data_IF_375527734519
#
_entry.id   IF_375527734519
#
_cell.length_a   1.000
_cell.length_b   1.000
_cell.length_c   1.000
_cell.angle_alpha   90.00
_cell.angle_beta   90.00
_cell.angle_gamma   90.00
#
_symmetry.space_group_name_H-M   'P 1'
#
loop_
_entity.id
_entity.type
_entity.pdbx_description
1 polymer ?
2 non-polymer ?
3 water ?
#
# COMPACT_ATOMS: atom_id res chain seq x y z
N UNK A 1 -2.08 -3.24 -6.89
CA UNK A 1 -3.47 -3.31 -7.39
C UNK A 1 -3.61 -2.83 -8.84
N UNK A 2 -2.76 -1.90 -9.31
CA UNK A 2 -2.74 -1.28 -10.65
C UNK A 2 -1.38 -0.66 -10.97
N UNK A 3 -1.18 0.08 -12.10
CA UNK A 3 0.15 0.48 -12.59
C UNK A 3 0.92 1.49 -11.73
N UNK A 4 0.22 2.22 -10.86
CA UNK A 4 0.87 3.07 -9.84
C UNK A 4 1.61 2.21 -8.85
N UNK A 5 0.89 1.24 -8.31
CA UNK A 5 1.46 0.33 -7.29
C UNK A 5 2.55 -0.55 -7.93
N UNK A 6 2.43 -0.91 -9.20
CA UNK A 6 3.45 -1.72 -9.92
C UNK A 6 4.82 -0.97 -9.99
N UNK A 7 4.78 0.28 -10.37
CA UNK A 7 6.00 1.12 -10.42
C UNK A 7 6.55 1.30 -9.01
N UNK A 8 5.70 1.63 -8.04
CA UNK A 8 6.11 1.82 -6.64
C UNK A 8 6.84 0.55 -6.14
N UNK A 9 6.25 -0.64 -6.34
CA UNK A 9 6.85 -1.92 -5.90
C UNK A 9 8.23 -2.15 -6.55
N UNK A 10 8.38 -1.85 -7.82
CA UNK A 10 9.72 -2.04 -8.49
C UNK A 10 10.78 -1.16 -7.82
N UNK A 11 10.42 0.09 -7.52
CA UNK A 11 11.40 1.00 -6.86
C UNK A 11 11.70 0.45 -5.47
N UNK A 12 10.68 0.05 -4.72
CA UNK A 12 10.92 -0.42 -3.34
C UNK A 12 11.80 -1.67 -3.27
N UNK A 13 11.53 -2.63 -4.14
CA UNK A 13 12.21 -3.96 -4.06
C UNK A 13 13.67 -3.87 -4.52
N UNK A 14 14.03 -2.89 -5.35
CA UNK A 14 15.44 -2.82 -5.85
C UNK A 14 16.21 -1.61 -5.27
N UNK A 15 15.50 -0.53 -4.93
CA UNK A 15 16.18 0.78 -4.70
C UNK A 15 15.95 1.31 -3.30
N UNK A 16 15.53 0.49 -2.33
CA UNK A 16 15.39 0.99 -0.94
C UNK A 16 16.21 0.09 -0.01
N UNK A 17 16.69 0.70 1.08
CA UNK A 17 17.31 0.01 2.23
C UNK A 17 16.66 0.61 3.47
N UNK A 18 16.80 -0.10 4.60
CA UNK A 18 16.41 0.44 5.90
C UNK A 18 17.62 1.15 6.52
N UNK A 19 17.54 2.46 6.78
CA UNK A 19 18.67 3.21 7.40
C UNK A 19 18.33 3.49 8.87
N UNK A 20 19.28 3.28 9.78
CA UNK A 20 19.10 3.64 11.21
C UNK A 20 20.20 4.63 11.62
N UNK A 21 19.79 5.76 12.20
CA UNK A 21 20.69 6.75 12.82
C UNK A 21 20.33 6.80 14.31
N UNK A 22 20.97 7.67 15.08
CA UNK A 22 20.57 7.94 16.50
C UNK A 22 19.20 8.60 16.60
N UNK A 23 18.67 9.11 15.49
CA UNK A 23 17.34 9.78 15.43
C UNK A 23 16.24 8.83 14.97
N UNK A 24 16.51 7.57 14.63
CA UNK A 24 15.47 6.59 14.27
C UNK A 24 15.77 5.74 13.05
N UNK A 25 14.77 4.95 12.67
CA UNK A 25 14.76 4.08 11.47
C UNK A 25 14.02 4.81 10.33
N UNK A 26 14.60 4.85 9.14
CA UNK A 26 14.05 5.59 7.97
C UNK A 26 14.06 4.68 6.74
N UNK A 27 13.05 4.83 5.89
CA UNK A 27 13.16 4.39 4.48
C UNK A 27 14.29 5.25 3.86
N UNK A 28 15.16 4.59 3.11
CA UNK A 28 16.25 5.27 2.40
C UNK A 28 16.18 4.83 0.93
N UNK A 29 16.12 5.80 0.05
CA UNK A 29 16.09 5.57 -1.43
C UNK A 29 17.54 5.61 -1.96
N UNK A 30 17.98 4.51 -2.58
CA UNK A 30 19.22 4.47 -3.38
C UNK A 30 18.99 5.00 -4.76
N UNK A 31 19.84 5.90 -5.25
CA UNK A 31 19.61 6.60 -6.54
C UNK A 31 20.52 6.08 -7.67
N UNK A 32 21.80 5.86 -7.39
CA UNK A 32 22.78 5.33 -8.38
C UNK A 32 24.07 5.05 -7.62
N UNK A 33 24.87 4.10 -8.13
CA UNK A 33 26.19 3.74 -7.55
C UNK A 33 26.01 3.52 -6.03
N UNK A 34 26.71 4.25 -5.15
CA UNK A 34 26.57 4.04 -3.69
C UNK A 34 25.90 5.28 -3.07
N UNK A 35 25.15 6.03 -3.88
CA UNK A 35 24.54 7.33 -3.48
C UNK A 35 23.06 7.11 -3.15
N UNK A 36 22.63 7.56 -1.97
CA UNK A 36 21.25 7.42 -1.46
C UNK A 36 20.81 8.77 -0.88
N UNK A 37 19.53 8.89 -0.60
CA UNK A 37 18.96 10.09 0.05
C UNK A 37 18.20 9.71 1.32
N UNK A 38 18.10 10.67 2.24
CA UNK A 38 17.40 10.48 3.54
C UNK A 38 16.97 11.86 3.98
N UNK A 39 15.90 12.03 4.76
CA UNK A 39 15.59 13.34 5.34
C UNK A 39 16.73 13.91 6.22
N UNK A 40 16.99 15.23 6.11
CA UNK A 40 18.09 15.88 6.86
C UNK A 40 17.89 15.69 8.38
N UNK A 41 16.66 15.68 8.86
CA UNK A 41 16.39 15.48 10.31
C UNK A 41 16.79 14.07 10.81
N UNK A 42 17.23 13.15 9.95
CA UNK A 42 17.88 11.90 10.38
C UNK A 42 19.25 12.14 11.02
N UNK A 43 19.88 13.30 10.81
CA UNK A 43 21.19 13.68 11.39
C UNK A 43 22.23 12.58 11.10
N UNK A 44 22.45 12.30 9.82
CA UNK A 44 23.46 11.29 9.41
C UNK A 44 24.82 11.71 9.98
N UNK A 45 25.55 10.75 10.55
CA UNK A 45 26.93 10.92 11.06
C UNK A 45 27.97 10.23 10.23
N UNK A 46 29.09 9.86 10.85
CA UNK A 46 30.23 9.17 10.22
C UNK A 46 29.89 7.68 9.93
N UNK A 47 28.99 7.10 10.75
CA UNK A 47 28.54 5.69 10.68
C UNK A 47 27.01 5.68 10.67
N UNK A 48 26.44 4.80 9.86
CA UNK A 48 24.97 4.58 9.75
C UNK A 48 24.72 3.06 9.72
N UNK A 49 23.55 2.59 10.12
CA UNK A 49 23.23 1.16 9.96
C UNK A 49 22.35 1.04 8.72
N UNK A 50 22.71 0.11 7.83
CA UNK A 50 22.00 -0.15 6.56
C UNK A 50 21.54 -1.60 6.63
N UNK A 51 20.22 -1.82 6.71
CA UNK A 51 19.69 -3.21 6.84
C UNK A 51 20.39 -3.89 8.03
N UNK A 52 20.57 -3.15 9.13
CA UNK A 52 21.16 -3.61 10.43
C UNK A 52 22.65 -3.91 10.33
N UNK A 53 23.36 -3.38 9.35
CA UNK A 53 24.82 -3.60 9.18
C UNK A 53 25.54 -2.26 9.31
N UNK A 54 26.54 -2.22 10.17
CA UNK A 54 27.38 -1.01 10.41
C UNK A 54 28.09 -0.61 9.11
N UNK A 55 27.84 0.61 8.66
CA UNK A 55 28.29 1.14 7.35
C UNK A 55 28.98 2.51 7.55
N UNK A 56 30.18 2.66 7.01
CA UNK A 56 30.87 3.97 6.99
C UNK A 56 30.18 4.88 5.99
N UNK A 57 30.00 6.14 6.35
CA UNK A 57 29.51 7.20 5.45
C UNK A 57 30.73 7.83 4.79
N UNK A 58 30.86 7.67 3.47
CA UNK A 58 32.01 8.28 2.74
C UNK A 58 31.81 9.77 2.57
N UNK A 59 30.57 10.23 2.41
CA UNK A 59 30.26 11.65 2.24
C UNK A 59 28.80 11.85 2.55
N UNK A 60 28.46 13.03 3.04
CA UNK A 60 27.07 13.41 3.36
C UNK A 60 26.91 14.92 3.13
N UNK A 61 25.84 15.32 2.45
CA UNK A 61 25.61 16.74 2.14
C UNK A 61 24.14 17.07 2.35
N UNK A 62 23.86 17.95 3.32
CA UNK A 62 22.52 18.50 3.55
C UNK A 62 22.25 19.61 2.57
N UNK A 63 21.36 19.38 1.63
CA UNK A 63 21.12 20.32 0.52
C UNK A 63 20.34 21.55 1.03
N UNK A 64 20.71 22.72 0.50
CA UNK A 64 20.02 24.01 0.71
C UNK A 64 19.90 24.70 -0.64
N UNK A 65 18.84 25.46 -0.87
CA UNK A 65 18.73 26.23 -2.14
C UNK A 65 19.69 27.43 -2.13
N UNK A 66 19.66 28.20 -3.24
CA UNK A 66 20.69 29.25 -3.45
C UNK A 66 20.38 30.49 -2.61
N UNK A 67 19.17 30.56 -2.03
CA UNK A 67 18.80 31.48 -0.91
C UNK A 67 19.28 30.98 0.48
N UNK A 68 20.03 29.86 0.57
CA UNK A 68 20.52 29.27 1.85
C UNK A 68 19.30 28.86 2.70
N UNK A 69 18.27 28.32 2.06
CA UNK A 69 17.06 27.75 2.74
C UNK A 69 17.13 26.22 2.70
N UNK A 70 16.81 25.60 3.84
CA UNK A 70 16.72 24.12 3.97
C UNK A 70 15.88 23.54 2.82
N UNK A 71 16.37 22.43 2.25
CA UNK A 71 15.55 21.57 1.32
C UNK A 71 15.19 20.22 1.98
N UNK A 72 15.75 19.88 3.13
CA UNK A 72 15.40 18.65 3.93
C UNK A 72 15.87 17.35 3.27
N UNK A 73 16.71 17.43 2.24
CA UNK A 73 17.31 16.24 1.56
C UNK A 73 18.77 16.21 2.01
N UNK A 74 19.22 15.08 2.50
CA UNK A 74 20.65 14.76 2.68
C UNK A 74 21.04 13.67 1.65
N UNK A 75 22.07 13.95 0.87
CA UNK A 75 22.65 12.97 -0.08
C UNK A 75 23.76 12.29 0.67
N UNK A 76 23.79 10.97 0.66
CA UNK A 76 24.76 10.15 1.42
C UNK A 76 25.48 9.23 0.43
N UNK A 77 26.80 9.14 0.53
CA UNK A 77 27.54 8.10 -0.22
C UNK A 77 27.98 7.03 0.78
N UNK A 78 27.58 5.79 0.53
CA UNK A 78 27.72 4.70 1.52
C UNK A 78 28.93 3.84 1.16
N UNK A 79 29.72 3.41 2.16
CA UNK A 79 30.85 2.46 1.91
C UNK A 79 30.28 1.02 1.86
N UNK A 80 29.60 0.72 0.77
CA UNK A 80 28.88 -0.55 0.50
C UNK A 80 29.59 -1.27 -0.65
N UNK A 81 29.51 -2.61 -0.69
CA UNK A 81 30.19 -3.46 -1.69
C UNK A 81 29.33 -3.70 -2.91
N UNK A 82 28.24 -2.94 -3.09
CA UNK A 82 27.30 -3.18 -4.17
C UNK A 82 26.69 -1.83 -4.56
N UNK A 83 26.39 -1.67 -5.83
CA UNK A 83 25.76 -0.44 -6.36
C UNK A 83 24.25 -0.62 -6.43
N UNK A 84 23.54 0.49 -6.35
CA UNK A 84 22.10 0.58 -6.64
C UNK A 84 21.91 0.54 -8.17
N UNK A 85 20.77 -0.01 -8.60
CA UNK A 85 20.25 0.24 -9.96
C UNK A 85 20.18 1.76 -10.17
N UNK A 86 20.64 2.25 -11.29
CA UNK A 86 20.58 3.68 -11.62
C UNK A 86 19.13 4.06 -12.02
N UNK A 87 18.48 4.87 -11.17
CA UNK A 87 17.09 5.37 -11.41
C UNK A 87 17.08 6.88 -11.67
N UNK A 88 18.22 7.49 -12.02
CA UNK A 88 18.23 8.96 -12.26
C UNK A 88 17.29 9.35 -13.38
N UNK A 89 17.10 8.51 -14.39
CA UNK A 89 16.18 8.80 -15.50
C UNK A 89 14.70 8.82 -15.10
N UNK A 90 14.34 8.43 -13.87
CA UNK A 90 12.94 8.54 -13.36
C UNK A 90 12.74 9.83 -12.54
N UNK A 91 13.77 10.68 -12.42
CA UNK A 91 13.67 11.92 -11.58
C UNK A 91 13.18 13.05 -12.46
N UNK A 92 12.24 13.85 -11.96
CA UNK A 92 11.80 15.04 -12.69
C UNK A 92 12.90 16.09 -12.84
N UNK A 93 12.82 16.90 -13.92
CA UNK A 93 13.85 17.94 -14.15
C UNK A 93 13.45 19.27 -13.49
N UNK A 94 12.14 19.50 -13.35
CA UNK A 94 11.56 20.77 -12.86
C UNK A 94 10.62 20.53 -11.66
N UNK A 95 10.35 21.58 -10.89
CA UNK A 95 9.30 21.59 -9.85
C UNK A 95 7.93 21.45 -10.54
N UNK A 96 7.02 20.67 -9.97
CA UNK A 96 5.72 20.41 -10.64
C UNK A 96 4.69 19.93 -9.63
N UNK A 97 3.45 19.93 -10.06
CA UNK A 97 2.30 19.23 -9.41
C UNK A 97 2.08 17.89 -10.16
N UNK A 98 1.42 16.95 -9.48
CA UNK A 98 1.27 15.53 -9.94
C UNK A 98 -0.12 15.03 -9.58
N UNK A 99 -0.63 14.13 -10.43
CA UNK A 99 -1.84 13.33 -10.08
C UNK A 99 -1.43 11.89 -9.67
N UNK A 100 -2.26 11.30 -8.82
CA UNK A 100 -2.35 9.84 -8.62
C UNK A 100 -0.97 9.37 -8.14
N UNK A 101 -0.47 9.92 -7.04
CA UNK A 101 0.82 9.49 -6.44
C UNK A 101 0.62 8.39 -5.38
N UNK A 102 1.70 7.63 -5.14
CA UNK A 102 1.79 6.54 -4.16
C UNK A 102 2.94 6.89 -3.21
N UNK A 103 2.72 6.74 -1.91
CA UNK A 103 3.78 6.82 -0.88
C UNK A 103 4.09 5.41 -0.43
N UNK A 104 5.36 4.98 -0.53
CA UNK A 104 5.78 3.61 -0.18
C UNK A 104 6.82 3.64 0.95
N UNK A 105 6.62 2.78 1.95
CA UNK A 105 7.45 2.77 3.16
C UNK A 105 7.92 1.34 3.40
N UNK A 106 9.17 1.19 3.77
CA UNK A 106 9.60 -0.15 4.22
C UNK A 106 10.52 -0.01 5.42
N UNK A 107 10.01 -0.36 6.58
CA UNK A 107 10.78 -0.33 7.85
C UNK A 107 10.36 -1.56 8.63
N UNK A 108 11.06 -1.82 9.74
CA UNK A 108 10.59 -2.80 10.79
C UNK A 108 9.14 -2.52 11.25
N UNK A 109 8.71 -1.27 11.39
CA UNK A 109 7.37 -0.89 11.94
C UNK A 109 6.29 -1.07 10.83
N UNK A 110 6.62 -0.65 9.59
CA UNK A 110 5.71 -0.59 8.41
C UNK A 110 6.36 -1.31 7.21
N UNK A 111 6.43 -2.66 7.22
CA UNK A 111 6.97 -3.42 6.10
C UNK A 111 5.99 -3.44 4.90
N UNK A 112 6.51 -3.28 3.66
CA UNK A 112 5.72 -3.49 2.44
C UNK A 112 4.46 -2.65 2.51
N UNK A 113 4.58 -1.38 2.90
CA UNK A 113 3.42 -0.47 3.03
C UNK A 113 3.33 0.39 1.76
N UNK A 114 2.15 0.49 1.13
CA UNK A 114 1.91 1.37 -0.03
C UNK A 114 0.62 2.18 0.20
N UNK A 115 0.66 3.50 0.02
CA UNK A 115 -0.51 4.38 0.34
C UNK A 115 -0.83 5.19 -0.90
N UNK A 116 -2.06 5.06 -1.48
CA UNK A 116 -2.46 5.92 -2.57
C UNK A 116 -2.82 7.29 -1.98
N UNK A 117 -1.97 8.29 -2.18
CA UNK A 117 -2.16 9.62 -1.53
C UNK A 117 -2.93 10.55 -2.48
N UNK A 118 -2.99 10.26 -3.76
CA UNK A 118 -3.76 11.04 -4.73
C UNK A 118 -3.00 12.27 -5.24
N UNK A 119 -3.68 13.41 -5.32
CA UNK A 119 -3.11 14.61 -5.95
C UNK A 119 -1.98 15.18 -5.09
N UNK A 120 -0.93 15.62 -5.76
CA UNK A 120 0.26 16.20 -5.07
C UNK A 120 0.43 17.64 -5.55
N UNK A 121 0.39 18.59 -4.63
CA UNK A 121 0.54 20.03 -4.89
C UNK A 121 2.02 20.45 -4.77
N UNK A 122 2.50 21.30 -5.67
CA UNK A 122 3.74 22.07 -5.44
C UNK A 122 3.41 23.13 -4.37
N UNK A 123 3.68 22.83 -3.12
CA UNK A 123 3.26 23.66 -1.96
C UNK A 123 4.25 24.79 -1.75
N UNK A 124 5.54 24.47 -1.91
CA UNK A 124 6.59 25.49 -1.86
C UNK A 124 7.16 25.62 -0.48
N UNK A 125 6.85 26.73 0.19
CA UNK A 125 7.36 27.07 1.54
C UNK A 125 6.55 26.32 2.62
N UNK A 126 7.28 25.77 3.59
CA UNK A 126 6.74 25.09 4.79
C UNK A 126 7.69 25.36 5.96
N UNK A 127 7.11 25.73 7.09
CA UNK A 127 7.82 25.78 8.37
C UNK A 127 7.74 24.38 8.97
N UNK A 128 8.78 23.58 8.76
CA UNK A 128 8.79 22.14 9.07
C UNK A 128 9.51 21.95 10.40
N UNK A 129 8.82 21.54 11.48
CA UNK A 129 9.45 21.45 12.83
C UNK A 129 10.16 22.74 13.27
N UNK A 130 9.66 23.92 12.88
CA UNK A 130 10.32 25.21 13.14
C UNK A 130 11.32 25.68 12.06
N UNK A 131 11.63 24.86 11.04
CA UNK A 131 12.74 25.17 10.10
C UNK A 131 12.12 25.60 8.79
N UNK A 132 12.35 26.84 8.31
CA UNK A 132 11.88 27.26 6.99
C UNK A 132 12.44 26.30 5.93
N UNK A 133 11.56 25.77 5.09
CA UNK A 133 11.90 24.72 4.08
C UNK A 133 11.24 25.08 2.75
N UNK A 134 11.94 24.85 1.62
CA UNK A 134 11.44 25.12 0.26
C UNK A 134 11.26 23.80 -0.52
N UNK A 135 10.63 23.90 -1.69
CA UNK A 135 10.41 22.80 -2.65
C UNK A 135 9.64 21.65 -2.00
N UNK A 136 8.66 21.98 -1.17
CA UNK A 136 7.79 20.96 -0.50
C UNK A 136 6.60 20.62 -1.40
N UNK A 137 6.33 19.32 -1.49
CA UNK A 137 5.13 18.74 -2.11
C UNK A 137 4.13 18.39 -0.99
N UNK A 138 2.84 18.57 -1.27
CA UNK A 138 1.79 18.28 -0.27
C UNK A 138 0.75 17.32 -0.84
N UNK A 139 0.29 16.39 0.00
CA UNK A 139 -0.81 15.48 -0.34
C UNK A 139 -1.70 15.38 0.89
N UNK A 140 -2.97 15.15 0.58
CA UNK A 140 -4.05 15.33 1.57
C UNK A 140 -4.24 13.94 2.09
N UNK A 141 -3.23 13.41 2.77
CA UNK A 141 -3.33 12.12 3.46
C UNK A 141 -2.77 12.29 4.88
N UNK A 142 -3.48 11.73 5.92
CA UNK A 142 -3.09 11.84 7.32
C UNK A 142 -1.98 10.85 7.70
N UNK A 143 -0.78 11.17 7.21
CA UNK A 143 0.48 10.39 7.42
C UNK A 143 0.95 10.52 8.90
N UNK A 144 1.67 9.50 9.38
CA UNK A 144 1.99 9.24 10.81
C UNK A 144 3.50 9.11 10.96
N UNK A 145 4.00 9.32 12.18
CA UNK A 145 5.40 9.05 12.53
C UNK A 145 5.75 7.65 11.99
N UNK A 146 6.98 7.50 11.49
CA UNK A 146 7.48 6.26 10.87
C UNK A 146 7.38 6.23 9.36
N UNK A 147 6.91 7.32 8.73
CA UNK A 147 6.76 7.33 7.26
C UNK A 147 7.90 8.14 6.65
N UNK A 148 8.77 8.74 7.48
CA UNK A 148 9.82 9.66 6.95
C UNK A 148 10.84 8.86 6.14
N UNK A 149 11.17 9.43 4.98
CA UNK A 149 12.02 8.78 3.99
C UNK A 149 11.17 8.00 2.97
N UNK A 150 9.89 7.79 3.25
CA UNK A 150 8.99 7.10 2.31
C UNK A 150 9.07 7.71 0.93
N UNK A 151 9.04 6.86 -0.09
CA UNK A 151 9.26 7.29 -1.49
C UNK A 151 7.91 7.67 -2.10
N UNK A 152 7.84 8.84 -2.73
CA UNK A 152 6.65 9.32 -3.47
C UNK A 152 6.91 9.10 -4.96
N UNK A 153 6.02 8.36 -5.62
CA UNK A 153 6.12 8.03 -7.05
C UNK A 153 4.80 8.37 -7.74
N UNK A 154 4.91 8.62 -9.02
CA UNK A 154 3.78 8.45 -9.95
C UNK A 154 4.19 7.33 -10.91
N UNK A 155 3.31 6.85 -11.80
CA UNK A 155 3.75 5.86 -12.81
C UNK A 155 4.91 6.50 -13.61
N UNK A 156 6.12 6.00 -13.48
CA UNK A 156 7.26 6.40 -14.30
C UNK A 156 8.08 7.53 -13.70
N UNK A 157 7.70 8.12 -12.55
CA UNK A 157 8.54 9.16 -11.94
C UNK A 157 8.68 8.93 -10.44
N UNK A 158 9.91 9.14 -9.96
CA UNK A 158 10.23 9.20 -8.50
C UNK A 158 10.34 10.68 -8.16
N UNK A 159 9.38 11.22 -7.37
CA UNK A 159 9.19 12.71 -7.29
C UNK A 159 9.61 13.28 -5.95
N UNK A 160 9.78 12.49 -4.90
CA UNK A 160 10.05 13.08 -3.57
C UNK A 160 10.22 12.03 -2.50
N UNK A 161 10.65 12.48 -1.31
CA UNK A 161 10.71 11.63 -0.09
C UNK A 161 9.95 12.35 1.03
N UNK A 162 9.11 11.58 1.72
CA UNK A 162 8.25 12.07 2.83
C UNK A 162 9.12 12.65 3.95
N UNK A 163 8.78 13.85 4.46
CA UNK A 163 9.60 14.53 5.50
C UNK A 163 8.75 15.01 6.68
N UNK A 164 7.42 14.90 6.59
CA UNK A 164 6.55 15.27 7.72
C UNK A 164 5.08 15.37 7.39
N UNK A 165 4.30 15.86 8.37
CA UNK A 165 2.83 15.91 8.24
C UNK A 165 2.25 16.70 9.40
N UNK A 166 1.01 17.13 9.26
CA UNK A 166 0.34 17.92 10.32
C UNK A 166 -0.91 17.19 10.83
N UNK A 167 -1.01 15.87 10.65
CA UNK A 167 -2.21 15.09 11.04
C UNK A 167 -3.27 14.99 9.94
N UNK A 168 -3.41 15.99 9.04
CA UNK A 168 -4.37 15.93 7.90
C UNK A 168 -3.65 15.84 6.54
N UNK A 169 -2.48 16.47 6.45
CA UNK A 169 -1.66 16.59 5.22
C UNK A 169 -0.29 15.95 5.47
N UNK A 170 0.29 15.41 4.42
CA UNK A 170 1.68 14.95 4.40
C UNK A 170 2.49 15.83 3.45
N UNK A 171 3.79 15.89 3.72
CA UNK A 171 4.74 16.77 3.01
C UNK A 171 5.98 15.97 2.57
N UNK A 172 6.40 16.17 1.33
CA UNK A 172 7.62 15.51 0.80
C UNK A 172 8.58 16.58 0.31
N UNK A 173 9.86 16.33 0.40
CA UNK A 173 10.89 17.14 -0.28
C UNK A 173 11.01 16.66 -1.73
N UNK A 174 11.05 17.59 -2.64
CA UNK A 174 11.22 17.27 -4.08
C UNK A 174 12.53 16.55 -4.30
N UNK A 175 12.52 15.59 -5.22
CA UNK A 175 13.78 15.12 -5.85
C UNK A 175 13.84 15.70 -7.27
N UNK A 176 14.97 16.26 -7.60
CA UNK A 176 15.23 16.78 -8.96
C UNK A 176 16.48 16.13 -9.56
N UNK A 177 16.42 15.89 -10.85
CA UNK A 177 17.54 15.29 -11.61
C UNK A 177 18.88 16.02 -11.35
N UNK A 178 18.82 17.37 -11.29
CA UNK A 178 20.02 18.24 -11.09
C UNK A 178 20.72 18.00 -9.75
N UNK A 179 20.07 17.37 -8.74
CA UNK A 179 20.76 17.05 -7.47
C UNK A 179 21.82 15.93 -7.68
N UNK A 180 21.74 15.17 -8.79
CA UNK A 180 22.49 13.88 -8.95
C UNK A 180 23.23 13.76 -10.29
N UNK A 181 23.32 14.85 -11.05
CA UNK A 181 24.19 14.91 -12.27
C UNK A 181 25.65 14.70 -11.78
N UNK B 2 0.45 -1.49 13.87
CA UNK B 2 1.25 -2.35 14.83
C UNK B 2 0.58 -3.70 15.11
N UNK B 3 -0.32 -3.83 16.12
CA UNK B 3 -1.22 -4.98 16.15
C UNK B 3 -1.94 -5.09 14.79
N UNK B 4 -2.40 -3.98 14.20
CA UNK B 4 -3.11 -3.94 12.90
C UNK B 4 -2.30 -4.52 11.73
N UNK B 5 -1.04 -4.12 11.54
CA UNK B 5 -0.11 -4.73 10.53
C UNK B 5 0.16 -6.21 10.91
N UNK B 6 0.45 -6.55 12.16
CA UNK B 6 0.60 -7.98 12.55
C UNK B 6 -0.62 -8.81 12.15
N UNK B 7 -1.82 -8.33 12.49
CA UNK B 7 -3.07 -9.08 12.21
C UNK B 7 -3.25 -9.26 10.68
N UNK B 8 -3.01 -8.22 9.90
CA UNK B 8 -3.19 -8.27 8.43
C UNK B 8 -2.21 -9.31 7.88
N UNK B 9 -0.97 -9.35 8.40
CA UNK B 9 0.05 -10.33 7.94
C UNK B 9 -0.32 -11.75 8.30
N UNK B 10 -0.90 -11.98 9.48
CA UNK B 10 -1.31 -13.32 9.98
C UNK B 10 -2.43 -13.89 9.08
N UNK B 11 -3.39 -13.04 8.70
CA UNK B 11 -4.44 -13.42 7.73
C UNK B 11 -3.86 -13.62 6.30
N UNK B 12 -2.96 -12.75 5.86
CA UNK B 12 -2.28 -12.91 4.54
C UNK B 12 -1.61 -14.30 4.50
N UNK B 13 -0.78 -14.63 5.48
CA UNK B 13 0.14 -15.80 5.37
C UNK B 13 -0.61 -17.13 5.50
N UNK B 14 -1.71 -17.21 6.24
CA UNK B 14 -2.39 -18.50 6.44
C UNK B 14 -3.72 -18.61 5.67
N UNK B 15 -4.33 -17.48 5.34
CA UNK B 15 -5.73 -17.51 4.84
C UNK B 15 -5.89 -16.83 3.47
N UNK B 16 -4.83 -16.42 2.78
CA UNK B 16 -4.97 -15.77 1.45
C UNK B 16 -4.27 -16.61 0.37
N UNK B 17 -4.97 -16.90 -0.72
CA UNK B 17 -4.43 -17.66 -1.88
C UNK B 17 -4.65 -16.81 -3.14
N UNK B 18 -3.89 -17.11 -4.20
CA UNK B 18 -4.10 -16.49 -5.53
C UNK B 18 -5.13 -17.35 -6.28
N UNK B 19 -6.29 -16.78 -6.60
CA UNK B 19 -7.32 -17.49 -7.40
C UNK B 19 -7.23 -16.95 -8.83
N UNK B 20 -7.33 -17.85 -9.81
CA UNK B 20 -7.31 -17.44 -11.22
C UNK B 20 -8.53 -18.06 -11.93
N UNK B 21 -9.41 -17.19 -12.36
CA UNK B 21 -10.59 -17.52 -13.20
C UNK B 21 -10.25 -17.19 -14.66
N UNK B 22 -11.20 -17.42 -15.55
CA UNK B 22 -11.07 -17.02 -16.98
C UNK B 22 -10.77 -15.51 -17.07
N UNK B 23 -11.15 -14.69 -16.06
CA UNK B 23 -10.92 -13.22 -16.08
C UNK B 23 -9.52 -12.81 -15.56
N UNK B 24 -8.79 -13.71 -14.96
CA UNK B 24 -7.45 -13.42 -14.42
C UNK B 24 -7.39 -13.64 -12.91
N UNK B 25 -6.43 -12.94 -12.28
CA UNK B 25 -6.04 -13.27 -10.90
C UNK B 25 -6.78 -12.39 -9.91
N UNK B 26 -7.19 -13.04 -8.81
CA UNK B 26 -7.89 -12.36 -7.68
C UNK B 26 -7.28 -12.78 -6.35
N UNK B 27 -7.16 -11.82 -5.44
CA UNK B 27 -6.85 -12.18 -4.03
C UNK B 27 -8.04 -12.95 -3.45
N UNK B 28 -7.84 -14.16 -2.97
CA UNK B 28 -8.94 -14.99 -2.42
C UNK B 28 -8.70 -15.25 -0.93
N UNK B 29 -9.75 -15.02 -0.14
CA UNK B 29 -9.76 -15.36 1.29
C UNK B 29 -10.37 -16.73 1.54
N UNK B 30 -9.57 -17.66 2.11
CA UNK B 30 -10.05 -18.93 2.65
C UNK B 30 -10.65 -18.72 4.04
N UNK B 31 -11.87 -19.19 4.30
CA UNK B 31 -12.55 -18.85 5.59
C UNK B 31 -12.52 -20.06 6.58
N UNK B 32 -12.81 -21.26 6.12
CA UNK B 32 -12.82 -22.52 6.94
C UNK B 32 -12.90 -23.70 5.97
N UNK B 33 -12.50 -24.91 6.42
CA UNK B 33 -12.70 -26.12 5.60
C UNK B 33 -12.20 -25.84 4.17
N UNK B 34 -13.04 -26.10 3.17
CA UNK B 34 -12.65 -25.81 1.74
C UNK B 34 -13.53 -24.68 1.21
N UNK B 35 -13.92 -23.76 2.09
CA UNK B 35 -14.82 -22.61 1.78
C UNK B 35 -14.01 -21.31 1.71
N UNK B 36 -14.12 -20.60 0.58
CA UNK B 36 -13.42 -19.34 0.32
C UNK B 36 -14.40 -18.31 -0.25
N UNK B 37 -13.96 -17.06 -0.32
CA UNK B 37 -14.76 -15.97 -0.95
C UNK B 37 -13.93 -15.24 -1.99
N UNK B 38 -14.63 -14.70 -2.98
CA UNK B 38 -14.03 -13.94 -4.11
C UNK B 38 -15.11 -12.97 -4.58
N UNK B 39 -14.78 -11.81 -5.18
CA UNK B 39 -15.80 -10.92 -5.76
C UNK B 39 -16.62 -11.64 -6.83
N UNK B 40 -17.93 -11.34 -6.88
CA UNK B 40 -18.84 -11.97 -7.87
C UNK B 40 -18.36 -11.67 -9.29
N UNK B 41 -17.76 -10.50 -9.50
CA UNK B 41 -17.29 -10.12 -10.84
C UNK B 41 -16.13 -11.00 -11.35
N UNK B 42 -15.51 -11.83 -10.51
CA UNK B 42 -14.49 -12.80 -10.95
C UNK B 42 -15.10 -13.85 -11.90
N UNK B 43 -16.42 -14.04 -11.87
CA UNK B 43 -17.13 -15.00 -12.77
C UNK B 43 -16.51 -16.39 -12.60
N UNK B 44 -16.59 -16.94 -11.41
CA UNK B 44 -16.11 -18.30 -11.09
C UNK B 44 -16.92 -19.32 -11.92
N UNK B 45 -16.20 -20.29 -12.48
CA UNK B 45 -16.78 -21.39 -13.28
C UNK B 45 -16.74 -22.70 -12.54
N UNK B 46 -16.66 -23.79 -13.30
CA UNK B 46 -16.60 -25.18 -12.79
C UNK B 46 -15.19 -25.48 -12.28
N UNK B 47 -14.21 -24.73 -12.81
CA UNK B 47 -12.76 -24.94 -12.56
C UNK B 47 -12.14 -23.57 -12.21
N UNK B 48 -11.20 -23.57 -11.25
CA UNK B 48 -10.44 -22.38 -10.87
C UNK B 48 -9.01 -22.88 -10.60
N UNK B 49 -8.05 -21.97 -10.72
CA UNK B 49 -6.66 -22.23 -10.25
C UNK B 49 -6.46 -21.58 -8.88
N UNK B 50 -5.86 -22.35 -7.99
CA UNK B 50 -5.54 -21.94 -6.60
C UNK B 50 -4.03 -22.08 -6.46
N UNK B 51 -3.33 -20.95 -6.41
CA UNK B 51 -1.85 -20.89 -6.42
C UNK B 51 -1.32 -21.75 -7.60
N UNK B 52 -1.92 -21.59 -8.76
CA UNK B 52 -1.51 -22.21 -10.05
C UNK B 52 -1.87 -23.71 -10.15
N UNK B 53 -2.63 -24.26 -9.20
CA UNK B 53 -3.14 -25.66 -9.23
C UNK B 53 -4.60 -25.70 -9.71
N UNK B 54 -4.87 -26.40 -10.81
CA UNK B 54 -6.23 -26.62 -11.37
C UNK B 54 -7.07 -27.31 -10.31
N UNK B 55 -8.23 -26.69 -9.95
CA UNK B 55 -9.09 -27.10 -8.81
C UNK B 55 -10.55 -27.09 -9.25
N UNK B 56 -11.24 -28.22 -9.07
CA UNK B 56 -12.69 -28.26 -9.26
C UNK B 56 -13.36 -27.37 -8.22
N UNK B 57 -14.28 -26.52 -8.71
CA UNK B 57 -15.24 -25.78 -7.82
C UNK B 57 -16.52 -26.62 -7.63
N UNK B 58 -16.74 -27.14 -6.42
CA UNK B 58 -17.89 -28.04 -6.12
C UNK B 58 -19.21 -27.21 -6.03
N UNK B 59 -19.11 -25.95 -5.58
CA UNK B 59 -20.30 -25.10 -5.38
C UNK B 59 -19.84 -23.66 -5.46
N UNK B 60 -20.69 -22.82 -6.02
CA UNK B 60 -20.46 -21.35 -6.07
C UNK B 60 -21.82 -20.72 -5.81
N UNK B 61 -21.88 -19.81 -4.83
CA UNK B 61 -23.10 -19.05 -4.47
C UNK B 61 -22.81 -17.54 -4.53
N UNK B 62 -23.44 -16.86 -5.51
CA UNK B 62 -23.37 -15.40 -5.66
C UNK B 62 -24.36 -14.79 -4.68
N UNK B 63 -23.89 -14.27 -3.57
CA UNK B 63 -24.77 -13.95 -2.42
C UNK B 63 -25.69 -12.75 -2.73
N UNK B 64 -26.94 -12.88 -2.30
CA UNK B 64 -27.93 -11.77 -2.32
C UNK B 64 -28.58 -11.74 -0.94
N UNK B 65 -29.06 -10.58 -0.50
CA UNK B 65 -29.65 -10.46 0.85
C UNK B 65 -31.18 -10.73 0.79
N UNK B 66 -31.87 -10.53 1.90
CA UNK B 66 -33.33 -10.87 1.95
C UNK B 66 -34.18 -9.82 1.22
N UNK B 67 -33.64 -8.70 0.77
CA UNK B 67 -34.31 -7.80 -0.20
C UNK B 67 -34.12 -8.26 -1.64
N UNK B 68 -33.43 -9.39 -1.85
CA UNK B 68 -33.07 -9.93 -3.19
C UNK B 68 -32.16 -8.93 -3.91
N UNK B 69 -31.22 -8.37 -3.17
CA UNK B 69 -30.23 -7.41 -3.72
C UNK B 69 -28.82 -8.04 -3.64
N UNK B 70 -28.07 -7.87 -4.74
CA UNK B 70 -26.67 -8.31 -4.86
C UNK B 70 -25.84 -7.85 -3.66
N UNK B 71 -24.96 -8.74 -3.20
CA UNK B 71 -23.92 -8.39 -2.17
C UNK B 71 -22.48 -8.42 -2.78
N UNK B 72 -22.30 -8.87 -4.03
CA UNK B 72 -21.02 -8.87 -4.78
C UNK B 72 -19.97 -9.84 -4.16
N UNK B 73 -20.39 -10.74 -3.27
CA UNK B 73 -19.53 -11.83 -2.70
C UNK B 73 -20.00 -13.12 -3.32
N UNK B 74 -19.05 -13.94 -3.77
CA UNK B 74 -19.33 -15.33 -4.16
C UNK B 74 -18.62 -16.26 -3.19
N UNK B 75 -19.37 -17.16 -2.56
CA UNK B 75 -18.82 -18.22 -1.68
C UNK B 75 -18.54 -19.44 -2.53
N UNK B 76 -17.34 -19.98 -2.47
CA UNK B 76 -17.00 -21.19 -3.27
C UNK B 76 -16.60 -22.31 -2.33
N UNK B 77 -16.95 -23.55 -2.69
CA UNK B 77 -16.47 -24.77 -2.02
C UNK B 77 -15.53 -25.49 -2.99
N UNK B 78 -14.31 -25.73 -2.56
CA UNK B 78 -13.21 -26.15 -3.45
C UNK B 78 -12.96 -27.66 -3.25
N UNK B 79 -12.76 -28.41 -4.32
CA UNK B 79 -12.47 -29.87 -4.22
C UNK B 79 -10.97 -30.04 -3.97
N UNK B 80 -10.53 -30.01 -2.70
CA UNK B 80 -9.10 -30.15 -2.32
C UNK B 80 -8.97 -30.76 -0.92
N UNK B 81 -7.88 -31.51 -0.70
CA UNK B 81 -7.59 -32.18 0.60
C UNK B 81 -7.28 -31.10 1.64
N UNK B 82 -6.49 -30.11 1.24
CA UNK B 82 -5.99 -29.01 2.10
C UNK B 82 -7.18 -28.28 2.71
N UNK B 83 -7.12 -28.03 4.01
CA UNK B 83 -8.12 -27.25 4.79
C UNK B 83 -7.61 -25.82 4.96
N UNK B 84 -8.51 -24.83 4.92
CA UNK B 84 -8.21 -23.47 5.41
C UNK B 84 -8.29 -23.45 6.92
N UNK B 85 -7.41 -22.69 7.55
CA UNK B 85 -7.55 -22.39 9.00
C UNK B 85 -8.87 -21.64 9.22
N UNK B 86 -9.61 -22.03 10.25
CA UNK B 86 -10.97 -21.45 10.54
C UNK B 86 -10.80 -20.07 11.17
N UNK B 87 -11.23 -19.01 10.48
CA UNK B 87 -11.16 -17.61 10.96
C UNK B 87 -12.57 -17.06 11.14
N UNK B 88 -13.60 -17.92 11.26
CA UNK B 88 -15.00 -17.39 11.39
C UNK B 88 -15.16 -16.55 12.65
N UNK B 89 -14.38 -16.81 13.70
CA UNK B 89 -14.41 -16.02 14.97
C UNK B 89 -13.89 -14.58 14.81
N UNK B 90 -13.26 -14.24 13.69
CA UNK B 90 -12.77 -12.89 13.36
C UNK B 90 -13.74 -12.10 12.46
N UNK B 91 -14.87 -12.72 12.11
CA UNK B 91 -15.90 -12.04 11.24
C UNK B 91 -16.86 -11.24 12.09
N UNK B 92 -17.17 -9.99 11.68
CA UNK B 92 -18.18 -9.17 12.38
C UNK B 92 -19.55 -9.87 12.37
N UNK B 93 -20.28 -9.69 13.46
CA UNK B 93 -21.65 -10.28 13.54
C UNK B 93 -22.64 -9.28 12.91
N UNK B 94 -22.37 -7.98 12.98
CA UNK B 94 -23.26 -6.92 12.47
C UNK B 94 -22.53 -5.98 11.49
N UNK B 95 -23.32 -5.17 10.77
CA UNK B 95 -22.79 -4.08 9.91
C UNK B 95 -22.25 -2.98 10.83
N UNK B 96 -21.16 -2.31 10.42
CA UNK B 96 -20.50 -1.34 11.31
C UNK B 96 -19.56 -0.45 10.51
N UNK B 97 -19.12 0.62 11.14
CA UNK B 97 -18.05 1.53 10.69
C UNK B 97 -16.77 1.12 11.43
N UNK B 98 -15.60 1.41 10.86
CA UNK B 98 -14.30 0.99 11.43
C UNK B 98 -13.27 2.11 11.25
N UNK B 99 -12.21 2.08 12.07
CA UNK B 99 -11.01 2.95 11.91
C UNK B 99 -9.77 2.13 11.56
N UNK B 100 -8.76 2.77 10.97
CA UNK B 100 -7.38 2.22 10.89
C UNK B 100 -7.38 0.87 10.16
N UNK B 101 -8.08 0.74 9.04
CA UNK B 101 -8.14 -0.54 8.29
C UNK B 101 -6.94 -0.66 7.32
N UNK B 102 -6.61 -1.89 6.98
CA UNK B 102 -5.55 -2.26 6.02
C UNK B 102 -6.18 -3.15 4.94
N UNK B 103 -5.86 -2.85 3.68
CA UNK B 103 -6.23 -3.68 2.52
C UNK B 103 -4.98 -4.46 2.13
N UNK B 104 -5.09 -5.78 2.06
CA UNK B 104 -3.97 -6.70 1.79
C UNK B 104 -4.18 -7.44 0.47
N UNK B 105 -3.25 -7.20 -0.47
CA UNK B 105 -3.31 -7.70 -1.87
C UNK B 105 -2.31 -8.85 -2.02
N UNK B 106 -2.71 -9.90 -2.69
CA UNK B 106 -1.86 -11.06 -2.94
C UNK B 106 -2.18 -11.65 -4.32
N UNK B 107 -1.37 -11.28 -5.33
CA UNK B 107 -1.42 -11.88 -6.69
C UNK B 107 0.02 -12.18 -7.17
N UNK B 108 0.14 -12.73 -8.37
CA UNK B 108 1.49 -13.04 -8.94
C UNK B 108 2.24 -11.74 -9.19
N UNK B 109 1.51 -10.69 -9.53
CA UNK B 109 2.11 -9.35 -9.85
C UNK B 109 2.36 -8.54 -8.57
N UNK B 110 1.52 -8.75 -7.53
CA UNK B 110 1.52 -7.96 -6.28
C UNK B 110 1.56 -8.95 -5.12
N UNK B 111 2.72 -9.57 -4.85
CA UNK B 111 2.77 -10.57 -3.80
C UNK B 111 2.81 -9.90 -2.41
N UNK B 112 2.11 -10.42 -1.45
CA UNK B 112 2.27 -9.73 -0.12
C UNK B 112 2.37 -8.16 -0.15
N UNK B 113 1.35 -7.40 -0.64
CA UNK B 113 1.28 -5.91 -0.62
C UNK B 113 0.23 -5.38 0.42
N UNK B 114 0.57 -4.44 1.28
CA UNK B 114 -0.27 -3.86 2.36
C UNK B 114 -0.57 -2.39 2.14
N UNK B 115 -1.85 -2.07 2.08
CA UNK B 115 -2.35 -0.70 1.74
C UNK B 115 -3.22 -0.15 2.87
N UNK B 116 -2.66 0.69 3.76
CA UNK B 116 -3.43 1.30 4.84
C UNK B 116 -4.48 2.19 4.17
N UNK B 117 -5.76 1.97 4.51
CA UNK B 117 -6.87 2.77 3.89
C UNK B 117 -7.46 3.74 4.90
N UNK B 118 -7.24 3.49 6.20
CA UNK B 118 -7.74 4.38 7.26
C UNK B 118 -9.21 4.17 7.54
N UNK B 119 -9.99 5.25 7.56
CA UNK B 119 -11.38 5.22 8.05
C UNK B 119 -12.26 4.47 7.03
N UNK B 120 -13.09 3.59 7.52
CA UNK B 120 -14.03 2.77 6.68
C UNK B 120 -15.46 3.11 7.13
N UNK B 121 -16.28 3.55 6.19
CA UNK B 121 -17.71 3.91 6.44
C UNK B 121 -18.63 2.78 6.01
N UNK B 122 -19.66 2.49 6.80
CA UNK B 122 -20.83 1.68 6.39
C UNK B 122 -21.62 2.54 5.38
N UNK B 123 -21.37 2.34 4.10
CA UNK B 123 -21.89 3.20 3.00
C UNK B 123 -23.27 2.65 2.61
N UNK B 124 -23.42 1.34 2.61
CA UNK B 124 -24.69 0.66 2.29
C UNK B 124 -24.90 0.46 0.80
N UNK B 125 -25.91 1.13 0.25
CA UNK B 125 -26.35 0.97 -1.15
C UNK B 125 -25.36 1.65 -2.09
N UNK B 126 -24.98 0.96 -3.17
CA UNK B 126 -24.14 1.44 -4.25
C UNK B 126 -24.60 0.82 -5.57
N UNK B 127 -24.71 1.64 -6.61
CA UNK B 127 -24.89 1.11 -7.98
C UNK B 127 -23.51 0.79 -8.49
N UNK B 128 -23.13 -0.49 -8.47
CA UNK B 128 -21.78 -0.95 -8.82
C UNK B 128 -21.82 -1.52 -10.24
N UNK B 129 -21.33 -0.73 -11.22
CA UNK B 129 -21.31 -1.15 -12.65
C UNK B 129 -22.70 -1.46 -13.21
N UNK B 130 -23.71 -0.73 -12.78
CA UNK B 130 -25.11 -0.96 -13.18
C UNK B 130 -25.90 -1.94 -12.32
N UNK B 131 -25.26 -2.61 -11.34
CA UNK B 131 -25.96 -3.56 -10.46
C UNK B 131 -26.15 -2.92 -9.08
N UNK B 132 -27.42 -2.77 -8.65
CA UNK B 132 -27.73 -2.35 -7.29
C UNK B 132 -27.11 -3.34 -6.28
N UNK B 133 -26.36 -2.80 -5.32
CA UNK B 133 -25.57 -3.59 -4.35
C UNK B 133 -25.78 -3.05 -2.92
N UNK B 134 -25.80 -3.96 -1.95
CA UNK B 134 -25.94 -3.57 -0.54
C UNK B 134 -24.69 -3.90 0.26
N UNK B 135 -24.65 -3.39 1.47
CA UNK B 135 -23.60 -3.73 2.49
C UNK B 135 -22.20 -3.34 2.00
N UNK B 136 -22.11 -2.22 1.32
CA UNK B 136 -20.81 -1.66 0.85
C UNK B 136 -20.13 -0.87 1.97
N UNK B 137 -18.86 -1.18 2.18
CA UNK B 137 -17.89 -0.38 2.99
C UNK B 137 -17.12 0.54 2.05
N UNK B 138 -16.88 1.77 2.47
CA UNK B 138 -16.18 2.76 1.65
C UNK B 138 -15.00 3.38 2.41
N UNK B 139 -13.90 3.55 1.66
CA UNK B 139 -12.65 4.20 2.11
C UNK B 139 -12.14 5.11 1.02
N UNK B 140 -11.33 6.10 1.41
CA UNK B 140 -10.64 6.94 0.42
C UNK B 140 -9.71 6.03 -0.41
N UNK B 141 -9.68 6.18 -1.73
CA UNK B 141 -8.80 5.37 -2.60
C UNK B 141 -8.56 6.10 -3.91
N UNK B 142 -7.76 7.18 -3.90
CA UNK B 142 -7.50 7.99 -5.10
C UNK B 142 -6.48 7.39 -6.09
N UNK B 143 -6.89 6.34 -6.80
CA UNK B 143 -6.00 5.50 -7.66
C UNK B 143 -6.98 4.75 -8.56
N UNK B 144 -6.54 4.38 -9.76
CA UNK B 144 -7.27 3.46 -10.66
C UNK B 144 -6.68 2.07 -10.41
N UNK B 145 -7.38 1.30 -9.61
CA UNK B 145 -7.00 -0.07 -9.27
C UNK B 145 -7.62 -1.01 -10.31
N UNK B 146 -6.99 -2.17 -10.52
CA UNK B 146 -7.56 -3.25 -11.32
C UNK B 146 -8.57 -4.04 -10.52
N UNK B 147 -8.90 -5.20 -11.07
CA UNK B 147 -9.96 -6.09 -10.57
C UNK B 147 -9.53 -6.92 -9.37
N UNK B 148 -8.22 -7.06 -9.08
CA UNK B 148 -7.74 -8.21 -8.31
C UNK B 148 -8.22 -8.17 -6.85
N UNK B 149 -8.53 -6.99 -6.34
CA UNK B 149 -9.02 -6.81 -4.95
C UNK B 149 -8.06 -7.25 -3.86
N UNK B 150 -8.61 -7.57 -2.69
CA UNK B 150 -7.83 -7.77 -1.47
C UNK B 150 -8.72 -7.84 -0.23
N UNK B 151 -8.09 -8.15 0.88
CA UNK B 151 -8.79 -8.46 2.16
C UNK B 151 -8.69 -7.23 3.06
N UNK B 152 -9.82 -6.75 3.59
CA UNK B 152 -9.83 -5.57 4.49
C UNK B 152 -9.93 -6.04 5.95
N UNK B 153 -8.93 -5.65 6.75
CA UNK B 153 -8.82 -6.01 8.20
C UNK B 153 -8.71 -4.75 9.06
N UNK B 154 -9.10 -4.93 10.31
CA UNK B 154 -8.81 -3.99 11.42
C UNK B 154 -7.95 -4.74 12.43
N UNK B 155 -7.64 -4.14 13.58
CA UNK B 155 -7.24 -4.95 14.76
C UNK B 155 -8.44 -5.86 15.11
N UNK B 156 -8.19 -7.13 14.90
CA UNK B 156 -8.92 -8.27 15.41
C UNK B 156 -10.11 -8.65 14.57
N UNK B 157 -10.34 -8.00 13.41
CA UNK B 157 -11.47 -8.42 12.56
C UNK B 157 -11.12 -8.46 11.09
N UNK B 158 -11.71 -9.43 10.40
CA UNK B 158 -11.72 -9.49 8.90
C UNK B 158 -13.08 -8.96 8.43
N UNK B 159 -13.08 -7.76 7.90
CA UNK B 159 -14.35 -6.98 7.73
C UNK B 159 -14.90 -7.03 6.31
N UNK B 160 -14.11 -7.30 5.28
CA UNK B 160 -14.63 -7.22 3.91
C UNK B 160 -13.59 -7.59 2.88
N UNK B 161 -14.03 -7.67 1.64
CA UNK B 161 -13.15 -7.89 0.45
C UNK B 161 -13.41 -6.78 -0.55
N UNK B 162 -12.34 -6.20 -1.10
CA UNK B 162 -12.38 -5.08 -2.06
C UNK B 162 -13.11 -5.54 -3.34
N UNK B 163 -14.12 -4.79 -3.77
CA UNK B 163 -14.90 -5.17 -4.98
C UNK B 163 -14.92 -4.08 -6.07
N UNK B 164 -14.46 -2.88 -5.83
CA UNK B 164 -14.47 -1.83 -6.88
C UNK B 164 -14.01 -0.48 -6.37
N UNK B 165 -14.17 0.50 -7.23
CA UNK B 165 -13.83 1.89 -6.90
C UNK B 165 -14.13 2.81 -8.06
N UNK B 166 -14.05 4.12 -7.81
CA UNK B 166 -14.48 5.15 -8.79
C UNK B 166 -13.32 6.12 -9.05
N UNK B 167 -12.08 5.77 -8.69
CA UNK B 167 -10.89 6.64 -8.87
C UNK B 167 -10.66 7.63 -7.74
N UNK B 168 -11.64 7.80 -6.84
CA UNK B 168 -11.58 8.64 -5.62
C UNK B 168 -11.84 7.78 -4.38
N UNK B 169 -12.85 6.90 -4.43
CA UNK B 169 -13.21 6.05 -3.28
C UNK B 169 -13.04 4.58 -3.68
N UNK B 170 -12.79 3.75 -2.66
CA UNK B 170 -12.70 2.29 -2.74
C UNK B 170 -13.87 1.68 -2.05
N UNK B 171 -14.31 0.54 -2.56
CA UNK B 171 -15.52 -0.16 -2.05
C UNK B 171 -15.20 -1.61 -1.73
N UNK B 172 -15.64 -2.07 -0.57
CA UNK B 172 -15.52 -3.47 -0.13
C UNK B 172 -16.92 -4.01 0.20
N UNK B 173 -17.18 -5.23 -0.12
CA UNK B 173 -18.35 -6.00 0.38
C UNK B 173 -18.09 -6.47 1.80
N UNK B 174 -19.05 -6.26 2.70
CA UNK B 174 -18.94 -6.77 4.09
C UNK B 174 -18.85 -8.28 4.11
N UNK B 175 -18.05 -8.82 5.03
CA UNK B 175 -18.16 -10.20 5.45
C UNK B 175 -18.82 -10.22 6.83
N UNK B 176 -19.83 -11.05 6.96
CA UNK B 176 -20.58 -11.26 8.24
C UNK B 176 -20.52 -12.74 8.64
N UNK B 177 -20.47 -12.96 9.96
CA UNK B 177 -20.47 -14.30 10.57
C UNK B 177 -21.58 -15.16 9.98
N UNK B 178 -22.75 -14.58 9.78
CA UNK B 178 -23.96 -15.34 9.40
C UNK B 178 -23.85 -15.89 7.98
N UNK B 179 -22.92 -15.40 7.16
CA UNK B 179 -22.73 -15.97 5.80
C UNK B 179 -22.19 -17.40 5.81
N UNK B 180 -21.55 -17.81 6.93
CA UNK B 180 -20.71 -19.04 6.99
C UNK B 180 -21.19 -20.00 8.08
N UNK B 181 -22.29 -19.71 8.76
CA UNK B 181 -22.83 -20.60 9.83
C UNK B 181 -23.53 -21.80 9.19
X LIG C 1 10.16 -5.18 -10.27
X LIG C 1 12.70 -5.40 -10.58
X LIG C 1 12.66 -4.79 -11.71
X LIG C 1 11.40 -5.54 -9.78
X LIG C 1 11.28 -6.05 -8.48
X LIG C 1 10.01 -6.09 -8.03
X LIG C 1 13.74 -5.96 -10.19
X LIG C 1 8.91 -5.50 -9.14
X LIG D 1 -8.93 -20.31 -15.35
X LIG D 1 -7.79 -20.15 -17.55
X LIG D 1 -7.86 -20.49 -18.83
X LIG D 1 -8.92 -20.63 -16.68
X LIG D 1 -10.03 -21.50 -17.03
X LIG D 1 -10.81 -21.82 -15.97
X LIG D 1 -6.84 -19.51 -17.04
X LIG D 1 -10.19 -21.06 -14.51
X LIG E 1 -3.32 -21.26 2.49
X LIG E 1 -3.46 -23.36 1.14
X LIG E 1 -2.91 -24.11 0.35
X LIG E 1 -2.74 -22.14 1.61
X LIG E 1 -1.42 -21.72 1.25
X LIG E 1 -1.05 -20.54 1.86
X LIG E 1 -4.67 -23.54 1.60
X LIG E 1 -2.30 -19.97 2.86
#
# INVERSE_FOLDING_TARGET
>A
MGPGFDFAQAIMKKNTVIARTEKGEFTMLGVYDRVAVIPTHASVGEIIYINDVETRVLDACALRDLTDTNLEITIVKLDRNQKFRDIRHFLPRCEDDYNDAVLSVHTSKFPNMYIPVGQVTNYGFLNLGGTPTHRILMYNFPTRAGQCGGVVTTTGKVIGIHVGGNGAQGFAAMLLHSYFTD
>B
MGPGFDFAQAIMKKNTVIARTEKGEFTMLGVYDRVAVIPTHASVGEIIYINDVETRVLDACALRDLTDTNLEITIVKLDRNQKFRDIRHFLPRCEDDYNDAVLSVHTSKFPNMYIPVGQVTNYGFLNLGGTPTHRILMYNFPTRAGQCGGVVTTTGKVIGIHVGGNGAQGFAAMLLHSYFTD
>C hetero
1 TX0 C4 C O C1 C2 C3 O1 S
>D hetero
1 TX0 C4 C O C1 C2 C3 O1 S
>E hetero
1 TX0 C4 C O C1 C2 C3 O1 S
#
